data_IF_996949453732
#
_entry.id   IF_996949453732
#
_cell.length_a   1.000
_cell.length_b   1.000
_cell.length_c   1.000
_cell.angle_alpha   90.00
_cell.angle_beta   90.00
_cell.angle_gamma   90.00
#
_symmetry.space_group_name_H-M   'P 1'
#
loop_
_entity.id
_entity.type
_entity.pdbx_description
1 polymer ?
#
# COMPACT_ATOMS: atom_id res chain seq x y z
N UNK A 1 19.74 -1.75 -3.16
CA UNK A 1 19.53 -3.70 -3.07
C UNK A 1 20.09 -4.27 -2.13
N UNK A 2 20.26 -3.78 -1.05
CA UNK A 2 20.27 -3.99 0.54
C UNK A 2 19.32 -5.09 0.87
N UNK A 3 18.42 -3.96 0.89
CA UNK A 3 17.05 -4.65 1.27
C UNK A 3 16.17 -5.68 0.76
N UNK A 4 16.53 -5.53 -0.90
CA UNK A 4 15.87 -7.04 -1.72
C UNK A 4 16.94 -8.22 -1.09
N UNK A 5 17.99 -8.62 -0.99
CA UNK A 5 18.86 -9.39 -0.42
C UNK A 5 18.65 -9.63 1.01
N UNK A 6 17.75 -9.52 1.95
CA UNK A 6 17.59 -9.35 3.25
C UNK A 6 16.23 -9.69 3.33
N UNK A 7 15.32 -9.40 2.34
CA UNK A 7 14.17 -9.59 2.15
C UNK A 7 13.96 -11.01 1.80
N UNK A 8 14.87 -11.52 1.14
CA UNK A 8 14.75 -12.65 0.63
C UNK A 8 15.29 -14.13 1.53
N UNK A 9 16.10 -13.58 2.43
CA UNK A 9 16.96 -13.73 3.07
C UNK A 9 16.26 -14.20 4.51
N UNK A 10 15.23 -13.59 5.07
CA UNK A 10 14.61 -13.39 6.17
C UNK A 10 12.90 -13.20 5.78
N UNK A 11 12.28 -14.19 4.97
CA UNK A 11 11.05 -13.77 4.09
C UNK A 11 10.40 -13.72 5.39
N UNK A 12 10.23 -13.83 7.03
CA UNK A 12 9.50 -13.56 8.24
C UNK A 12 9.96 -12.74 8.52
N UNK A 13 10.73 -11.73 8.44
CA UNK A 13 10.73 -10.70 8.99
C UNK A 13 10.48 -9.12 8.54
N UNK A 14 9.18 -9.02 9.39
CA UNK A 14 8.58 -7.29 8.68
C UNK A 14 8.56 -6.41 8.68
N UNK A 15 9.47 -6.09 9.62
CA UNK A 15 10.20 -5.31 9.87
C UNK A 15 11.21 -4.77 8.38
N UNK A 16 12.23 -5.27 7.32
CA UNK A 16 12.58 -5.38 6.43
C UNK A 16 11.92 -5.26 4.78
N UNK A 17 10.94 -6.50 5.60
CA UNK A 17 9.84 -6.38 4.44
C UNK A 17 8.93 -4.52 4.17
N UNK A 18 8.53 -4.39 5.60
CA UNK A 18 8.25 -2.67 5.60
C UNK A 18 8.88 -2.04 4.68
N UNK A 19 10.03 -2.19 5.16
CA UNK A 19 11.30 -0.75 4.65
C UNK A 19 11.40 -1.04 3.10
N UNK A 20 11.53 -2.54 2.39
CA UNK A 20 11.32 -2.45 1.10
C UNK A 20 9.80 -1.94 0.65
N UNK A 21 9.41 -2.12 0.88
CA UNK A 21 8.23 -1.50 0.33
C UNK A 21 7.72 0.12 0.34
N UNK A 22 8.27 0.65 1.78
CA UNK A 22 8.44 2.09 1.73
C UNK A 22 9.66 2.67 0.38
N UNK A 23 10.15 1.82 0.54
CA UNK A 23 11.59 2.13 -0.98
C UNK A 23 10.64 2.21 -2.39
N UNK A 24 10.27 0.89 -2.52
CA UNK A 24 9.18 0.79 -3.70
C UNK A 24 7.89 2.06 -4.27
N UNK A 25 7.66 2.52 -2.87
CA UNK A 25 5.76 3.30 -3.01
C UNK A 25 6.80 4.63 -3.39
N UNK A 26 7.99 5.35 -2.86
CA UNK A 26 8.84 6.20 -2.95
C UNK A 26 9.30 6.70 -4.45
N UNK A 27 9.82 5.22 -5.09
CA UNK A 27 10.39 5.46 -6.14
C UNK A 27 9.02 5.31 -7.17
N UNK A 28 7.89 4.33 -6.71
CA UNK A 28 6.88 4.47 -7.38
C UNK A 28 5.82 6.46 -7.87
N UNK A 29 6.08 7.04 -6.39
CA UNK A 29 5.75 8.45 -6.48
C UNK A 29 6.42 8.75 -7.44
N UNK A 30 7.76 8.98 -7.06
CA UNK A 30 9.13 10.12 -7.85
C UNK A 30 8.74 9.29 -9.32
N UNK A 31 8.34 8.46 -9.82
CA UNK A 31 8.11 7.92 -11.84
C UNK A 31 6.77 8.45 -11.67
N UNK A 32 5.67 8.67 -10.72
CA UNK A 32 4.45 9.41 -11.32
C UNK A 32 4.67 10.55 -11.57
N UNK A 33 5.50 11.38 -10.37
CA UNK A 33 5.92 12.80 -10.82
C UNK A 33 6.80 12.81 -12.14
N UNK A 34 7.10 12.15 -12.51
CA UNK A 34 7.57 12.80 -13.62
C UNK A 34 7.67 11.78 -14.99
N UNK A 35 6.00 11.97 -14.85
CA UNK A 35 4.88 11.53 -15.78
C UNK A 35 5.12 10.19 -16.38
N UNK A 36 5.98 9.29 -15.69
CA UNK A 36 6.41 7.78 -16.08
C UNK A 36 5.07 6.87 -14.98
N UNK A 37 4.19 7.31 -15.96
CA UNK A 37 3.21 6.46 -15.33
C UNK A 37 3.20 4.68 -15.47
N UNK A 38 3.88 3.93 -16.27
CA UNK A 38 4.21 2.44 -16.58
C UNK A 38 5.58 2.05 -15.03
N UNK A 39 6.24 2.73 -15.14
CA UNK A 39 7.22 2.54 -14.08
C UNK A 39 6.51 2.78 -12.69
N UNK A 40 5.83 3.77 -12.32
CA UNK A 40 4.78 3.94 -11.22
C UNK A 40 3.91 3.29 -10.99
N UNK A 41 3.18 2.51 -12.18
CA UNK A 41 2.69 1.30 -11.66
C UNK A 41 2.97 -0.17 -11.15
N UNK A 42 4.00 -0.23 -11.78
CA UNK A 42 5.07 -1.31 -11.59
C UNK A 42 5.86 -1.37 -10.01
N UNK A 43 6.14 -0.25 -10.00
CA UNK A 43 6.53 -0.05 -8.29
C UNK A 43 5.51 -0.13 -7.22
N UNK A 44 4.58 0.60 -7.72
CA UNK A 44 3.06 0.87 -6.10
C UNK A 44 3.01 -0.57 -6.68
N UNK A 45 2.82 -1.36 -7.56
CA UNK A 45 1.98 -3.21 -7.55
C UNK A 45 2.94 -4.08 -6.21
N UNK A 46 4.29 -3.32 -6.41
CA UNK A 46 5.13 -4.39 -5.75
C UNK A 46 5.21 -3.56 -4.73
N UNK A 47 5.13 -2.50 -4.53
CA UNK A 47 4.91 -2.50 -2.91
C UNK A 47 3.49 -2.76 -2.74
N UNK A 48 2.35 -2.78 -3.12
CA UNK A 48 1.27 -2.78 -2.92
C UNK A 48 1.24 -4.61 -2.44
N UNK A 49 1.67 -5.59 -3.39
CA UNK A 49 1.66 -7.08 -3.15
C UNK A 49 2.89 -7.23 -1.90
N UNK A 50 4.08 -6.66 -1.28
CA UNK A 50 4.31 -6.70 0.16
C UNK A 50 3.23 -6.24 1.20
N UNK A 51 2.88 -4.90 1.10
CA UNK A 51 1.99 -4.74 2.26
C UNK A 51 0.98 -5.50 2.42
N UNK A 52 -0.09 -6.06 1.03
CA UNK A 52 -0.45 -7.20 1.35
C UNK A 52 -0.35 -8.21 2.26
N UNK A 53 0.83 -9.10 1.94
CA UNK A 53 1.78 -10.18 2.80
C UNK A 53 1.73 -9.91 4.52
N UNK A 54 2.28 -8.17 4.47
CA UNK A 54 2.52 -7.94 6.03
C UNK A 54 1.05 -8.03 6.56
N UNK A 55 -0.11 -7.26 5.85
CA UNK A 55 -1.10 -7.24 6.69
C UNK A 55 -1.91 -8.62 6.71
N UNK A 56 -1.64 -9.58 5.91
CA UNK A 56 -2.15 -10.88 6.24
C UNK A 56 -1.53 -11.49 7.29
N UNK A 57 -0.18 -11.25 7.43
CA UNK A 57 0.75 -11.71 8.25
C UNK A 57 0.43 -11.11 9.82
N UNK A 58 0.14 -9.89 9.98
CA UNK A 58 -0.16 -8.85 10.73
C UNK A 58 -1.64 -8.38 10.94
N UNK A 59 -2.93 -8.28 10.61
CA UNK A 59 -4.14 -7.83 10.63
C UNK A 59 -4.45 -7.18 11.38
N UNK A 60 -3.90 -7.09 13.18
CA UNK A 60 -4.80 -6.20 14.13
C UNK A 60 -3.54 -5.04 13.91
N UNK A 61 -2.86 -4.41 12.98
CA UNK A 61 -1.63 -3.45 12.68
C UNK A 61 -1.96 -2.73 12.01
N UNK A 62 -2.43 -1.40 12.39
CA UNK A 62 -3.15 -0.34 11.87
C UNK A 62 -2.26 0.54 11.17
N UNK A 63 -1.02 0.62 11.36
CA UNK A 63 0.13 1.32 10.84
C UNK A 63 0.23 0.39 9.46
N UNK A 64 0.30 -0.69 9.26
CA UNK A 64 0.40 -1.28 8.15
C UNK A 64 -0.71 -1.84 6.79
N UNK A 65 -2.22 -1.47 7.81
CA UNK A 65 -3.25 -1.49 7.14
C UNK A 65 -3.24 0.37 6.57
N UNK A 66 -3.16 1.29 6.83
CA UNK A 66 -2.85 2.80 6.24
C UNK A 66 -2.31 2.44 5.23
N UNK A 67 -0.48 2.06 5.78
CA UNK A 67 0.28 1.82 4.43
C UNK A 67 -0.71 1.23 3.33
N UNK A 68 -0.99 0.11 3.33
CA UNK A 68 -1.69 -0.36 2.48
C UNK A 68 -2.68 0.49 1.78
N UNK A 69 -3.11 1.36 2.97
CA UNK A 69 -4.65 1.72 1.72
C UNK A 69 -3.85 2.95 0.83
N UNK A 70 -3.14 3.41 2.11
CA UNK A 70 -2.44 4.72 0.54
C UNK A 70 -1.10 3.62 -0.70
N UNK A 71 -0.98 3.14 -0.82
CA UNK A 71 -0.32 2.46 -2.09
C UNK A 71 -1.61 2.47 -2.82
N UNK A 72 -2.21 1.35 -2.13
CA UNK A 72 -3.75 0.84 -3.15
C UNK A 72 -4.25 2.47 -3.54
N UNK A 73 -4.21 3.71 -2.97
CA UNK A 73 -4.91 5.06 -3.58
C UNK A 73 -3.62 5.41 -4.54
N UNK A 74 -2.70 5.33 -4.15
CA UNK A 74 -1.54 5.49 -5.26
C UNK A 74 -1.95 4.95 -6.49
N UNK A 75 -2.12 3.68 -6.05
CA UNK A 75 -1.87 2.82 -7.87
C UNK A 75 -2.99 3.41 -8.07
N UNK A 76 -4.34 3.31 -7.68
CA UNK A 76 -5.47 3.63 -8.61
C UNK A 76 -5.52 5.03 -9.15
N UNK A 77 -4.35 5.66 -8.75
CA UNK A 77 -4.19 6.92 -9.71
C UNK A 77 -3.49 6.69 -11.22
N UNK A 78 -2.77 5.61 -11.10
CA UNK A 78 -1.92 4.97 -12.52
C UNK A 78 -2.02 4.04 -13.10
N UNK A 79 -3.70 3.55 -12.60
CA UNK A 79 -4.58 2.48 -13.17
C UNK A 79 -5.75 2.85 -14.37
N UNK A 80 -5.67 1.88 -15.22
CA UNK A 80 -7.08 2.10 -15.63
C UNK A 80 -8.30 2.17 -15.01
N UNK A 81 -9.65 2.04 -15.33
CA UNK A 81 -10.67 2.52 -14.77
C UNK A 81 -11.34 1.33 -14.23
N UNK A 82 -10.80 -0.25 -15.11
CA UNK A 82 -11.29 -1.54 -14.68
C UNK A 82 -10.56 -1.90 -12.88
N UNK A 83 -9.37 -1.95 -13.66
CA UNK A 83 -8.14 -2.24 -12.36
C UNK A 83 -8.48 -1.24 -11.15
N UNK A 84 -8.99 -0.13 -11.75
CA UNK A 84 -8.98 1.02 -10.05
C UNK A 84 -10.14 0.44 -9.13
N UNK A 85 -11.19 0.12 -9.66
CA UNK A 85 -12.40 -0.35 -9.00
C UNK A 85 -12.17 -1.12 -8.11
N UNK A 86 -11.28 -2.22 -8.22
CA UNK A 86 -11.02 -3.14 -7.55
C UNK A 86 -9.78 -2.54 -6.15
N UNK A 87 -9.01 -1.80 -6.55
CA UNK A 87 -8.07 -0.99 -5.58
C UNK A 87 -8.61 -0.40 -4.65
N UNK A 88 -9.85 0.51 -4.71
CA UNK A 88 -10.71 1.30 -4.23
C UNK A 88 -11.39 0.22 -3.22
N UNK A 89 -12.51 -0.51 -3.62
CA UNK A 89 -12.92 -2.14 -2.58
C UNK A 89 -11.81 -2.33 -1.60
N UNK A 90 -10.61 -2.55 -2.28
CA UNK A 90 -10.13 -3.34 -1.25
C UNK A 90 -9.14 -2.51 -0.15
N UNK A 91 -9.38 -1.15 -0.62
CA UNK A 91 -8.77 0.17 0.29
C UNK A 91 -10.12 0.16 1.05
N UNK A 92 -11.45 -0.11 0.79
CA UNK A 92 -12.88 -0.19 2.23
C UNK A 92 -12.21 -1.13 3.14
N UNK A 93 -12.47 -2.03 2.11
CA UNK A 93 -11.96 -3.48 2.80
C UNK A 93 -10.62 -3.42 3.77
N UNK A 94 -9.81 -2.81 3.72
CA UNK A 94 -8.38 -2.86 4.55
C UNK A 94 -8.70 -2.27 5.98
N UNK A 95 -9.57 -0.58 5.75
CA UNK A 95 -8.95 0.29 6.82
C UNK A 95 -10.43 0.21 7.40
N UNK A 96 -11.94 -0.42 7.15
CA UNK A 96 -13.27 -0.11 7.96
C UNK A 96 -13.39 -0.92 8.95
N UNK A 97 -12.53 -1.89 9.28
CA UNK A 97 -12.33 -2.23 10.47
C UNK A 97 -11.92 -1.63 11.38
N UNK A 98 -10.54 -0.91 11.20
CA UNK A 98 -10.32 0.03 11.93
C UNK A 98 -11.18 1.10 12.53
N UNK A 99 -11.97 1.34 11.57
CA UNK A 99 -12.66 2.56 11.67
C UNK A 99 -13.85 2.41 12.63
N UNK A 100 -14.25 1.22 12.49
CA UNK A 100 -15.44 0.63 13.12
C UNK A 100 -14.73 0.50 14.78
N UNK A 101 -13.35 0.00 14.73
CA UNK A 101 -12.92 -0.59 16.22
C UNK A 101 -12.25 1.63 17.00
N UNK A 102 -12.84 2.65 16.10
CA UNK A 102 -12.11 4.04 16.40
C UNK A 102 -10.72 4.16 16.45
N UNK A 103 -9.92 2.69 15.92
CA UNK A 103 -8.35 3.15 16.04
C UNK A 103 -7.89 4.14 14.81
N UNK A 104 -8.60 4.11 13.76
CA UNK A 104 -7.84 5.03 12.37
C UNK A 104 -6.87 6.52 12.94
N UNK A 105 -5.65 6.48 12.32
CA UNK A 105 -5.40 7.71 12.21
C UNK A 105 -6.41 9.05 11.38
N UNK A 106 -6.07 10.08 11.46
CA UNK A 106 -6.74 10.74 10.57
C UNK A 106 -6.52 11.23 8.75
N UNK A 107 -5.22 10.57 8.58
CA UNK A 107 -4.54 9.69 7.69
C UNK A 107 -5.66 8.76 6.98
N UNK A 108 -5.75 7.58 8.00
CA UNK A 108 -6.46 6.51 7.41
C UNK A 108 -7.67 7.06 7.09
N UNK A 109 -8.49 7.52 8.04
CA UNK A 109 -9.55 8.37 7.91
C UNK A 109 -9.93 9.16 6.77
N UNK A 110 -8.75 9.56 6.12
CA UNK A 110 -8.47 10.76 4.68
C UNK A 110 -8.60 9.71 3.42
N UNK A 111 -8.03 8.34 3.60
CA UNK A 111 -8.21 7.40 2.33
C UNK A 111 -8.94 6.56 2.32
N UNK A 112 -9.74 6.08 3.54
CA UNK A 112 -11.37 5.73 3.96
C UNK A 112 -12.32 6.21 3.25
N UNK A 113 -12.40 7.58 3.42
CA UNK A 113 -13.21 8.63 2.93
C UNK A 113 -13.26 9.21 1.50
N UNK A 114 -11.74 8.75 0.60
CA UNK A 114 -11.70 9.15 -0.56
C UNK A 114 -11.98 7.52 -1.45
N UNK A 115 -12.19 6.69 -0.55
CA UNK A 115 -12.18 5.38 -1.17
C UNK A 115 -13.56 5.24 -1.36
N UNK A 116 -14.40 5.86 -0.20
CA UNK A 116 -16.25 6.31 -0.73
C UNK A 116 -16.68 7.00 -1.42
N UNK A 117 -16.13 7.98 -1.79
CA UNK A 117 -16.37 8.89 -2.40
C UNK A 117 -16.83 8.72 -4.04
#
# INVERSE_FOLDING_TARGET
>A
MAHERLAAAEPENTSYARDLSISYERLGDLAHHAEDTETAKALLTTAASIRRALHRQEPNRIDLAEELGVTLAQLSSVVNNDDRAALIAETVDVLEPFERAGTLTPKGTAVLRWARQ
#
